data_IF_141325461306
#
_entry.id   IF_141325461306
#
_cell.length_a   1.000
_cell.length_b   1.000
_cell.length_c   1.000
_cell.angle_alpha   90.00
_cell.angle_beta   90.00
_cell.angle_gamma   90.00
#
_symmetry.space_group_name_H-M   'P 1'
#
loop_
_entity.id
_entity.type
_entity.pdbx_description
1 polymer ?
#
# COMPACT_ATOMS: atom_id res chain seq x y z
N UNK A 1 12.69 11.17 -72.33
CA UNK A 1 11.58 10.82 -71.38
C UNK A 1 12.01 9.77 -70.57
N UNK A 2 12.46 9.32 -69.36
CA UNK A 2 12.47 8.50 -68.67
C UNK A 2 11.51 8.74 -67.45
N UNK A 3 10.80 8.20 -67.06
CA UNK A 3 9.79 8.75 -66.06
C UNK A 3 10.33 7.35 -64.46
N UNK A 4 10.63 8.01 -63.88
CA UNK A 4 11.22 6.77 -62.42
C UNK A 4 9.62 7.02 -61.52
N UNK A 5 8.99 6.16 -61.10
CA UNK A 5 8.34 6.08 -60.08
C UNK A 5 8.58 5.58 -58.79
N UNK A 6 8.95 5.99 -57.78
CA UNK A 6 9.28 6.58 -56.40
C UNK A 6 8.85 7.03 -55.72
N UNK A 7 7.91 7.83 -55.13
CA UNK A 7 7.86 8.68 -53.86
C UNK A 7 6.66 8.36 -53.21
N UNK A 8 5.78 7.03 -53.09
CA UNK A 8 4.92 6.68 -51.73
C UNK A 8 5.58 6.01 -51.05
N UNK A 9 6.62 4.99 -51.50
CA UNK A 9 7.04 3.46 -50.09
C UNK A 9 7.91 4.52 -48.98
N UNK A 10 8.54 5.25 -49.87
CA UNK A 10 9.49 6.41 -48.49
C UNK A 10 8.91 7.00 -47.53
N UNK A 11 7.55 7.54 -47.98
CA UNK A 11 7.01 8.41 -46.99
C UNK A 11 6.51 7.42 -45.94
N UNK A 12 5.87 6.49 -46.31
CA UNK A 12 4.69 5.49 -45.50
C UNK A 12 5.71 4.81 -44.54
N UNK A 13 7.30 4.43 -45.21
CA UNK A 13 8.28 4.08 -44.76
C UNK A 13 8.37 5.11 -42.85
N UNK A 14 8.75 6.25 -43.21
CA UNK A 14 9.06 7.29 -42.58
C UNK A 14 7.68 7.21 -41.31
N UNK A 15 6.58 7.19 -41.75
CA UNK A 15 4.94 7.31 -41.08
C UNK A 15 5.31 6.34 -39.85
N UNK A 16 5.33 5.18 -40.42
CA UNK A 16 5.58 3.92 -39.22
C UNK A 16 6.68 4.01 -38.17
N UNK A 17 7.91 4.83 -38.94
CA UNK A 17 9.09 5.15 -37.98
C UNK A 17 8.51 5.75 -36.83
N UNK A 18 8.04 6.75 -36.97
CA UNK A 18 7.48 8.15 -36.17
C UNK A 18 6.65 7.37 -35.44
N UNK A 19 5.41 6.39 -36.18
CA UNK A 19 4.05 6.34 -35.03
C UNK A 19 5.15 4.84 -33.78
N UNK A 20 6.10 4.03 -34.23
CA UNK A 20 6.81 3.12 -32.99
C UNK A 20 7.41 3.88 -32.26
N UNK A 21 7.89 5.25 -32.66
CA UNK A 21 8.89 6.24 -32.02
C UNK A 21 7.61 6.91 -30.30
N UNK A 22 6.70 7.13 -31.31
CA UNK A 22 5.99 8.19 -30.56
C UNK A 22 5.39 7.00 -29.55
N UNK A 23 4.84 5.51 -29.88
CA UNK A 23 4.25 4.26 -29.20
C UNK A 23 5.67 4.57 -27.72
N UNK A 24 6.22 4.24 -28.40
CA UNK A 24 7.86 4.08 -27.25
C UNK A 24 7.71 5.53 -26.17
N UNK A 25 8.03 6.56 -26.71
CA UNK A 25 7.91 7.62 -25.85
C UNK A 25 6.78 8.01 -25.05
N UNK A 26 5.70 6.98 -25.41
CA UNK A 26 3.94 7.04 -24.85
C UNK A 26 4.18 6.26 -23.50
N UNK A 27 4.87 4.98 -23.88
CA UNK A 27 4.76 3.76 -22.98
C UNK A 27 6.12 3.98 -22.15
N UNK A 28 7.06 4.85 -22.50
CA UNK A 28 8.20 5.15 -21.03
C UNK A 28 7.73 6.55 -20.23
N UNK A 29 6.92 7.36 -20.49
CA UNK A 29 6.19 8.08 -19.35
C UNK A 29 5.05 7.69 -18.94
N UNK A 30 4.52 6.42 -19.66
CA UNK A 30 3.17 6.28 -18.71
C UNK A 30 4.10 4.89 -17.78
N UNK A 31 5.34 4.73 -17.79
CA UNK A 31 6.10 3.74 -17.06
C UNK A 31 6.74 4.43 -15.66
N UNK A 32 7.02 5.61 -16.16
CA UNK A 32 7.72 6.94 -15.37
C UNK A 32 7.12 7.17 -14.08
N UNK A 33 5.44 7.48 -14.97
CA UNK A 33 4.04 8.18 -13.93
C UNK A 33 3.67 6.97 -13.22
N UNK A 34 3.58 5.91 -13.58
CA UNK A 34 3.23 4.53 -12.53
C UNK A 34 4.59 4.33 -11.57
N UNK A 35 5.51 4.90 -11.63
CA UNK A 35 6.94 4.54 -10.93
C UNK A 35 6.74 5.63 -9.79
N UNK A 36 6.32 6.56 -10.65
CA UNK A 36 6.73 8.00 -9.77
C UNK A 36 5.22 7.94 -8.85
N UNK A 37 4.10 7.73 -8.84
CA UNK A 37 2.77 7.58 -8.21
C UNK A 37 3.26 6.51 -6.93
N UNK A 38 4.07 4.96 -7.42
CA UNK A 38 4.32 4.26 -6.25
C UNK A 38 5.44 4.71 -5.14
N UNK A 39 6.64 5.54 -5.76
CA UNK A 39 7.42 5.98 -5.06
C UNK A 39 6.60 7.43 -4.30
N UNK A 40 5.82 7.85 -4.47
CA UNK A 40 5.16 9.01 -3.50
C UNK A 40 4.14 8.03 -2.76
N UNK A 41 3.53 7.38 -3.20
CA UNK A 41 3.02 6.50 -1.48
C UNK A 41 3.94 5.36 -1.01
N UNK A 42 4.54 5.13 -1.16
CA UNK A 42 6.10 4.87 -0.41
C UNK A 42 7.06 5.91 -0.02
N UNK A 43 6.96 7.08 -0.59
CA UNK A 43 7.78 7.75 0.20
C UNK A 43 7.40 8.71 1.19
N UNK A 44 6.23 8.58 1.92
CA UNK A 44 5.12 9.08 3.02
C UNK A 44 5.49 8.38 3.75
N UNK A 45 5.52 6.57 3.57
CA UNK A 45 5.66 5.60 4.12
C UNK A 45 7.46 5.08 4.67
N UNK A 46 8.21 6.08 3.89
CA UNK A 46 9.56 5.93 4.36
C UNK A 46 10.00 7.14 5.33
N UNK A 47 9.20 8.33 5.21
CA UNK A 47 9.32 9.39 6.62
C UNK A 47 8.77 8.58 7.86
N UNK A 48 7.99 7.78 8.01
CA UNK A 48 7.21 7.60 9.14
C UNK A 48 7.97 6.34 9.52
N UNK A 49 8.88 6.00 8.52
CA UNK A 49 9.48 4.18 9.50
C UNK A 49 11.12 4.20 10.05
N UNK A 50 11.48 3.29 11.00
CA UNK A 50 12.46 3.43 11.63
C UNK A 50 13.89 3.36 10.17
N UNK A 51 13.61 2.47 9.44
CA UNK A 51 14.49 2.29 8.03
C UNK A 51 13.12 1.88 7.30
N UNK A 52 14.30 2.13 5.63
CA UNK A 52 13.54 1.42 4.55
C UNK A 52 13.08 0.13 4.32
N UNK A 53 14.30 -0.61 4.70
CA UNK A 53 14.78 -2.11 4.77
C UNK A 53 13.28 -2.57 5.29
N UNK A 54 13.33 -2.04 6.85
CA UNK A 54 12.04 -2.40 7.77
C UNK A 54 10.49 -2.41 7.35
N UNK A 55 10.95 -1.42 6.36
CA UNK A 55 9.06 -0.69 5.79
C UNK A 55 9.09 -1.84 4.64
N UNK A 56 10.06 -2.10 4.07
CA UNK A 56 9.89 -2.96 2.63
C UNK A 56 9.37 -4.38 3.12
N UNK A 57 9.99 -4.70 4.37
CA UNK A 57 9.84 -5.84 4.99
C UNK A 57 8.48 -6.08 5.29
N UNK A 58 8.11 -4.97 6.21
CA UNK A 58 6.72 -4.80 6.70
C UNK A 58 5.72 -5.19 5.58
N UNK A 59 5.76 -4.35 4.13
CA UNK A 59 5.34 -4.15 2.97
C UNK A 59 4.83 -5.70 2.77
N UNK A 60 6.18 -6.27 2.72
CA UNK A 60 5.91 -7.79 1.84
C UNK A 60 5.68 -9.08 2.64
N UNK A 61 5.52 -9.08 4.04
CA UNK A 61 4.65 -9.73 4.84
C UNK A 61 3.50 -9.38 5.05
N UNK A 62 3.11 -8.19 4.52
CA UNK A 62 1.35 -8.07 4.86
C UNK A 62 0.62 -8.16 3.48
N UNK A 63 1.76 -8.35 2.32
CA UNK A 63 1.17 -9.11 0.99
C UNK A 63 1.33 -10.30 0.99
N UNK A 64 2.20 -11.11 1.77
CA UNK A 64 2.30 -12.66 2.10
C UNK A 64 1.07 -13.26 3.07
N UNK A 65 0.44 -12.11 3.64
CA UNK A 65 -0.16 -12.53 5.18
C UNK A 65 -1.73 -12.55 4.26
N UNK A 66 -2.10 -11.92 3.46
CA UNK A 66 -3.06 -11.70 2.53
C UNK A 66 -3.21 -12.87 1.96
N UNK A 67 -2.23 -13.30 1.13
CA UNK A 67 -2.08 -14.68 0.27
C UNK A 67 -2.42 -16.04 1.41
N UNK A 68 -2.24 -15.86 2.62
CA UNK A 68 -2.13 -17.17 3.14
C UNK A 68 -3.60 -17.17 4.03
N UNK A 69 -3.86 -15.88 4.47
CA UNK A 69 -4.70 -15.83 4.79
C UNK A 69 -6.24 -15.99 4.40
N UNK A 70 -5.59 -15.91 2.67
CA UNK A 70 -6.81 -15.64 1.54
C UNK A 70 -7.49 -14.66 1.82
N UNK A 71 -7.27 -12.92 1.88
CA UNK A 71 -7.81 -11.88 1.83
C UNK A 71 -7.72 -10.91 2.90
N UNK A 72 -8.25 -9.66 2.63
CA UNK A 72 -8.61 -8.63 3.81
C UNK A 72 -9.18 -8.65 5.01
N UNK A 73 -10.40 -9.64 4.34
CA UNK A 73 -12.03 -10.38 5.56
C UNK A 73 -10.94 -11.33 6.28
N UNK A 74 -9.89 -12.10 5.86
CA UNK A 74 -9.59 -13.47 6.80
C UNK A 74 -8.39 -12.73 7.61
N UNK A 75 -7.83 -11.68 7.01
CA UNK A 75 -6.74 -10.97 7.92
C UNK A 75 -6.98 -10.26 8.99
N UNK A 76 -8.45 -9.80 8.76
CA UNK A 76 -8.77 -8.90 9.89
C UNK A 76 -9.23 -9.72 10.87
N UNK A 77 -10.26 -10.80 10.61
CA UNK A 77 -10.91 -12.01 11.65
C UNK A 77 -9.73 -12.38 12.21
N UNK A 78 -8.78 -13.16 11.78
CA UNK A 78 -7.47 -13.74 12.18
C UNK A 78 -6.83 -12.64 13.30
N UNK A 79 -6.72 -11.28 13.18
CA UNK A 79 -6.48 -10.40 14.07
C UNK A 79 -6.96 -9.82 15.29
N UNK A 80 -8.41 -9.93 14.72
CA UNK A 80 -9.50 -9.17 15.99
C UNK A 80 -10.53 -10.31 16.45
N UNK A 81 -10.52 -11.31 15.78
CA UNK A 81 -11.63 -12.33 16.12
C UNK A 81 -12.68 -12.49 15.60
N UNK A 82 -14.03 -12.88 15.34
CA UNK A 82 -15.30 -12.37 14.55
C UNK A 82 -15.91 -12.16 15.15
N UNK A 83 -17.02 -10.92 15.09
CA UNK A 83 -18.40 -10.68 15.96
C UNK A 83 -19.44 -11.59 15.15
N UNK A 84 -20.49 -11.43 15.80
CA UNK A 84 -22.09 -11.87 15.10
C UNK A 84 -21.97 -11.07 13.97
N UNK A 85 -22.16 -11.40 12.66
CA UNK A 85 -23.27 -10.34 11.50
C UNK A 85 -22.00 -9.09 11.61
N UNK A 86 -20.57 -9.47 12.09
CA UNK A 86 -19.73 -8.53 11.15
C UNK A 86 -19.40 -8.70 9.72
N UNK A 87 -18.69 -7.64 8.84
CA UNK A 87 -18.59 -7.69 7.98
C UNK A 87 -17.42 -6.57 7.60
N UNK A 88 -16.07 -6.87 7.22
CA UNK A 88 -15.33 -5.97 7.19
C UNK A 88 -16.07 -5.05 5.49
N UNK A 89 -15.82 -4.38 5.61
CA UNK A 89 -16.28 -2.63 4.52
C UNK A 89 -15.18 -2.52 3.77
N UNK A 90 -14.06 -2.04 4.27
CA UNK A 90 -13.01 -1.39 4.00
C UNK A 90 -11.52 -1.81 4.76
N UNK A 91 -10.63 -1.64 4.09
CA UNK A 91 -9.28 -1.81 4.64
C UNK A 91 -8.16 -0.50 3.58
N UNK A 92 -7.47 0.56 4.63
CA UNK A 92 -6.35 1.20 4.44
C UNK A 92 -4.97 1.03 5.19
N UNK A 93 -4.12 0.86 4.37
CA UNK A 93 -2.69 1.59 4.54
C UNK A 93 -2.86 2.86 5.53
N UNK A 94 -2.41 3.35 6.90
CA UNK A 94 -2.25 4.15 7.57
C UNK A 94 -1.25 4.07 8.85
N UNK A 95 -1.56 5.22 8.79
CA UNK A 95 -0.43 5.78 10.62
C UNK A 95 -1.21 6.10 11.63
N UNK A 96 -0.84 5.36 12.48
CA UNK A 96 -1.63 6.26 13.62
C UNK A 96 -0.28 7.00 14.68
N UNK A 97 -0.44 8.06 14.79
CA UNK A 97 0.17 9.31 15.76
C UNK A 97 0.08 8.86 17.55
N UNK A 98 0.85 8.47 17.63
CA UNK A 98 1.10 8.00 19.26
C UNK A 98 2.39 8.86 19.77
N UNK A 99 2.08 8.87 21.23
CA UNK A 99 3.55 9.39 21.79
C UNK A 99 4.83 9.51 21.52
N UNK A 100 4.87 7.84 21.42
CA UNK A 100 6.19 7.53 20.66
C UNK A 100 7.04 7.33 19.69
N UNK A 101 5.98 8.17 18.50
CA UNK A 101 5.99 8.48 16.93
C UNK A 101 4.77 7.98 16.69
N UNK A 102 4.91 7.91 15.15
CA UNK A 102 3.82 7.37 14.25
C UNK A 102 4.40 6.42 14.13
N UNK A 103 2.76 5.18 13.86
CA UNK A 103 3.20 3.61 14.19
C UNK A 103 2.27 3.28 12.75
N UNK A 104 2.83 2.73 11.76
CA UNK A 104 2.33 2.26 9.99
C UNK A 104 1.55 1.02 10.80
N UNK A 105 0.41 1.38 9.87
CA UNK A 105 -0.16 0.07 10.06
C UNK A 105 -1.39 -0.43 8.79
N UNK A 106 -2.34 -1.41 9.34
CA UNK A 106 -3.71 -1.19 8.08
C UNK A 106 -4.70 -1.25 9.31
N UNK A 107 -5.57 -0.19 9.05
CA UNK A 107 -7.28 -0.15 9.35
C UNK A 107 -7.72 -0.26 8.81
N UNK A 108 -8.73 -1.09 9.25
CA UNK A 108 -10.09 -2.26 9.03
C UNK A 108 -11.10 -1.43 9.28
N UNK A 109 -12.22 -1.09 8.73
CA UNK A 109 -13.29 -0.45 8.96
C UNK A 109 -14.40 -1.72 8.47
N UNK A 110 -15.14 -2.22 9.71
CA UNK A 110 -16.07 -2.94 9.24
C UNK A 110 -17.65 -2.58 9.75
N UNK A 111 -18.56 -2.81 9.64
CA UNK A 111 -19.94 -2.60 10.35
C UNK A 111 -20.26 -2.58 11.35
N UNK A 112 -19.35 -3.18 12.52
CA UNK A 112 -19.01 -3.12 13.72
C UNK A 112 -18.42 -2.43 14.78
N UNK A 113 -16.90 -1.92 14.03
CA UNK A 113 -16.04 -1.60 14.57
C UNK A 113 -14.78 -0.75 13.43
N UNK A 114 -13.98 -0.17 14.22
CA UNK A 114 -13.07 -0.15 13.20
C UNK A 114 -11.64 -0.50 14.32
N UNK A 115 -10.91 -1.13 13.51
CA UNK A 115 -9.43 -1.49 13.87
C UNK A 115 -8.43 -1.39 13.66
N UNK A 116 -7.23 -1.22 14.23
CA UNK A 116 -6.23 -0.92 13.26
C UNK A 116 -4.98 -2.14 14.15
N UNK A 117 -4.18 -2.94 13.32
CA UNK A 117 -3.22 -3.08 13.40
C UNK A 117 -1.59 -2.65 12.77
N UNK A 118 -0.32 -2.41 13.90
CA UNK A 118 0.86 -2.18 13.24
C UNK A 118 1.81 -3.67 12.31
N UNK A 119 1.91 -2.86 11.15
CA UNK A 119 2.70 -3.92 10.40
C UNK A 119 4.18 -4.71 11.18
N UNK A 120 4.40 -4.27 12.14
CA UNK A 120 5.40 -5.00 12.77
C UNK A 120 5.08 -4.89 14.17
N UNK A 121 6.00 -5.73 15.04
CA UNK A 121 5.70 -5.90 16.40
C UNK A 121 6.68 -4.68 17.15
N UNK A 122 6.16 -4.01 17.97
CA UNK A 122 6.85 -3.16 18.75
C UNK A 122 7.04 -3.51 19.67
N UNK A 123 8.19 -3.37 20.68
CA UNK A 123 8.91 -3.57 21.63
C UNK A 123 7.96 -2.35 22.64
N UNK A 124 7.44 -2.72 23.59
CA UNK A 124 7.09 -1.32 24.65
C UNK A 124 8.05 -1.72 25.72
N UNK A 125 7.94 -0.58 26.34
CA UNK A 125 8.76 -0.53 27.51
C UNK A 125 7.79 -1.50 28.70
N UNK A 126 8.65 -2.44 29.31
CA UNK A 126 8.29 -2.91 30.68
C UNK A 126 8.32 -1.85 31.76
N UNK A 127 7.00 -1.96 32.24
CA UNK A 127 6.66 -1.01 33.61
C UNK A 127 7.82 -1.74 34.98
N UNK A 128 8.45 -3.40 34.24
CA UNK A 128 9.21 -3.89 35.46
C UNK A 128 10.38 -4.35 34.77
N UNK A 129 11.30 -3.56 34.97
CA UNK A 129 12.90 -3.93 34.78
C UNK A 129 13.04 -4.96 34.04
N UNK A 130 13.24 -4.98 32.52
CA UNK A 130 13.00 -6.00 31.74
C UNK A 130 13.10 -5.73 29.94
N UNK A 131 13.45 -6.35 29.14
CA UNK A 131 13.20 -6.16 27.81
C UNK A 131 11.91 -6.32 27.20
N UNK A 132 11.20 -5.60 27.06
CA UNK A 132 9.84 -6.06 26.53
C UNK A 132 9.69 -6.85 25.77
N UNK A 133 8.41 -7.32 26.03
CA UNK A 133 8.02 -8.46 24.69
C UNK A 133 7.83 -7.74 23.78
N UNK A 134 8.56 -7.97 22.56
CA UNK A 134 7.62 -7.36 20.83
C UNK A 134 6.04 -7.91 20.41
N UNK A 135 5.18 -6.83 20.30
CA UNK A 135 3.90 -7.05 19.78
C UNK A 135 3.26 -6.75 19.20
N UNK A 136 2.29 -7.11 18.13
CA UNK A 136 1.88 -5.62 17.38
C UNK A 136 0.73 -4.54 18.34
N UNK A 137 1.18 -3.38 17.46
CA UNK A 137 0.01 -2.31 18.40
C UNK A 137 -1.23 -2.50 17.42
N UNK A 138 -2.46 -2.72 18.34
CA UNK A 138 -3.87 -2.77 18.26
C UNK A 138 -4.49 -1.90 18.59
N UNK A 139 -5.41 -0.99 17.95
CA UNK A 139 -6.49 -0.24 18.96
C UNK A 139 -7.43 -0.97 18.13
N UNK A 140 -9.06 -0.79 19.11
CA UNK A 140 -10.16 -1.73 18.97
C UNK A 140 -11.11 -0.46 19.01
N UNK A 141 -12.18 0.05 18.58
CA UNK A 141 -13.08 0.58 18.90
C UNK A 141 -14.52 0.51 18.19
N UNK A 142 -15.36 0.07 18.67
CA UNK A 142 -16.94 -0.29 18.15
C UNK A 142 -17.64 1.49 18.12
N UNK A 143 -18.15 1.35 17.32
CA UNK A 143 -19.13 2.56 16.36
C UNK A 143 -19.67 3.11 17.50
N UNK A 144 -20.42 2.29 18.56
CA UNK A 144 -20.78 3.13 20.26
C UNK A 144 -20.22 4.44 20.86
N UNK A 145 -18.72 3.67 20.92
CA UNK A 145 -17.81 4.34 21.23
C UNK A 145 -17.21 5.46 20.85
N UNK A 146 -17.15 5.73 19.87
CA UNK A 146 -16.90 7.16 18.75
C UNK A 146 -17.82 8.52 19.05
N UNK A 147 -17.21 9.23 19.22
CA UNK A 147 -18.07 10.18 19.46
C UNK A 147 -18.33 11.11 18.15
N UNK A 148 -17.37 10.94 17.01
CA UNK A 148 -17.45 12.02 16.55
C UNK A 148 -16.13 11.40 15.28
N UNK A 149 -16.35 11.75 14.01
CA UNK A 149 -15.10 11.97 13.09
C UNK A 149 -15.29 12.82 11.99
N UNK A 150 -14.18 13.68 11.86
CA UNK A 150 -13.75 15.05 11.27
C UNK A 150 -12.88 15.15 10.25
#
# INVERSE_FOLDING_TARGET
>A
HITTPTSASDKRSKDKVFEVLNRCGKKVEDVTRKAEALAGGLKDHLKFSPSIGDAAMARLSQGTKMIVEGGPERVFQREFGVLAAEKLLDSFVCYISTTWGPVTGVIYISNRRIAFCSDYAIRLPSSVGGNGVAAYYKVVMEWEKIRSIS
#
